data_IF_902988281952
#
_entry.id   IF_902988281952
#
_cell.length_a   1.000
_cell.length_b   1.000
_cell.length_c   1.000
_cell.angle_alpha   90.00
_cell.angle_beta   90.00
_cell.angle_gamma   90.00
#
_symmetry.space_group_name_H-M   'P 1'
#
loop_
_entity.id
_entity.type
_entity.pdbx_description
1 polymer ?
#
# COMPACT_ATOMS: atom_id res chain seq x y z
N UNK A 1 21.28 -60.77 4.03
CA UNK A 1 20.23 -59.58 2.92
C UNK A 1 20.81 -59.34 1.78
N UNK A 2 20.60 -59.34 1.32
CA UNK A 2 20.46 -59.91 -0.31
C UNK A 2 21.41 -58.77 -0.89
N UNK A 3 22.20 -58.97 -2.27
CA UNK A 3 23.15 -57.99 -2.94
C UNK A 3 22.25 -57.71 -4.18
N UNK A 4 22.28 -56.22 -4.32
CA UNK A 4 21.75 -55.31 -5.38
C UNK A 4 22.58 -55.69 -6.64
N UNK A 5 21.82 -55.88 -7.78
CA UNK A 5 22.43 -55.84 -9.08
C UNK A 5 22.51 -54.75 -9.81
N UNK A 6 23.84 -54.36 -10.15
CA UNK A 6 24.14 -53.28 -11.38
C UNK A 6 23.28 -53.26 -12.43
N UNK A 7 23.04 -52.41 -12.95
CA UNK A 7 22.50 -52.89 -14.68
C UNK A 7 23.75 -51.82 -15.49
N UNK A 8 23.94 -52.03 -16.70
CA UNK A 8 25.10 -51.81 -17.27
C UNK A 8 24.54 -50.31 -18.26
N UNK A 9 25.21 -50.07 -18.64
CA UNK A 9 25.03 -48.92 -19.70
C UNK A 9 25.34 -46.70 -19.35
N UNK A 10 26.88 -47.47 -19.01
CA UNK A 10 27.51 -46.05 -18.88
C UNK A 10 28.74 -45.73 -19.44
N UNK A 11 28.67 -45.20 -21.16
CA UNK A 11 30.28 -45.21 -20.98
C UNK A 11 31.56 -44.31 -20.66
N UNK A 12 32.23 -44.51 -20.23
CA UNK A 12 33.76 -44.40 -20.34
C UNK A 12 33.93 -43.04 -21.35
N UNK A 13 35.19 -42.22 -21.46
CA UNK A 13 35.82 -41.66 -20.06
C UNK A 13 36.21 -40.23 -20.92
N UNK A 14 37.61 -40.55 -20.72
CA UNK A 14 38.06 -39.40 -19.77
C UNK A 14 39.20 -38.16 -20.07
N UNK A 15 40.55 -37.79 -19.51
CA UNK A 15 40.25 -37.46 -18.23
C UNK A 15 41.32 -36.04 -18.20
N UNK A 16 41.02 -35.31 -17.08
CA UNK A 16 42.09 -33.60 -16.51
C UNK A 16 43.20 -34.33 -16.40
N UNK A 17 44.21 -33.45 -16.64
CA UNK A 17 45.71 -33.21 -16.41
C UNK A 17 46.18 -32.21 -16.12
N UNK A 18 47.02 -32.28 -14.79
CA UNK A 18 47.86 -31.31 -14.04
C UNK A 18 48.74 -30.25 -14.57
N UNK A 19 48.75 -28.91 -13.56
CA UNK A 19 49.41 -27.84 -12.96
C UNK A 19 51.42 -27.88 -13.81
N UNK A 20 51.70 -26.95 -13.73
CA UNK A 20 52.72 -26.51 -13.84
C UNK A 20 53.47 -25.14 -14.17
N UNK A 21 54.70 -23.92 -13.07
CA UNK A 21 54.16 -22.98 -12.91
C UNK A 21 56.22 -22.93 -13.36
N UNK A 22 56.66 -21.21 -13.25
CA UNK A 22 56.95 -20.75 -14.76
C UNK A 22 57.92 -20.54 -15.38
N UNK A 23 59.11 -20.02 -16.51
CA UNK A 23 59.48 -18.69 -15.99
C UNK A 23 59.69 -17.61 -17.00
N UNK A 24 60.07 -16.42 -16.20
CA UNK A 24 60.66 -15.06 -16.82
C UNK A 24 61.98 -15.55 -16.88
N UNK A 25 62.95 -14.71 -17.49
CA UNK A 25 62.53 -13.12 -18.63
C UNK A 25 63.55 -13.38 -19.91
N UNK A 26 63.32 -11.74 -20.37
CA UNK A 26 64.28 -11.29 -21.07
C UNK A 26 63.69 -10.18 -21.41
N UNK A 27 64.84 -9.12 -21.13
CA UNK A 27 64.30 -7.39 -21.48
C UNK A 27 64.41 -7.27 -23.13
N UNK A 28 63.81 -6.36 -23.72
CA UNK A 28 64.97 -4.71 -23.66
C UNK A 28 64.07 -3.80 -24.54
N UNK A 29 63.57 -2.58 -24.31
CA UNK A 29 63.70 -1.41 -25.10
C UNK A 29 62.37 -0.72 -25.94
N UNK A 30 62.24 0.34 -25.37
CA UNK A 30 61.45 1.27 -26.59
C UNK A 30 59.68 2.09 -25.19
N UNK A 31 60.95 3.20 -25.20
CA UNK A 31 59.72 4.68 -24.98
C UNK A 31 60.52 5.50 -25.46
N UNK A 32 59.66 6.67 -25.38
CA UNK A 32 58.48 7.54 -25.06
C UNK A 32 58.11 8.38 -26.29
N UNK A 33 56.50 9.18 -26.36
CA UNK A 33 56.83 10.09 -25.62
C UNK A 33 54.85 10.17 -24.85
N UNK A 34 54.61 10.25 -23.71
CA UNK A 34 53.56 10.33 -22.66
C UNK A 34 53.07 12.11 -23.26
N UNK A 35 52.06 12.09 -23.60
CA UNK A 35 51.37 13.73 -23.48
C UNK A 35 51.08 14.02 -22.08
N UNK A 36 51.11 14.57 -21.31
CA UNK A 36 50.58 15.00 -20.41
C UNK A 36 49.39 15.43 -20.03
N UNK A 37 48.31 15.09 -19.97
CA UNK A 37 47.17 15.67 -19.51
C UNK A 37 47.22 16.40 -17.95
N UNK A 38 46.54 17.22 -18.16
CA UNK A 38 46.38 18.29 -16.40
C UNK A 38 45.86 17.40 -15.76
N UNK A 39 46.31 17.33 -14.28
CA UNK A 39 45.31 16.77 -13.79
C UNK A 39 43.84 17.00 -13.16
N UNK A 40 42.70 16.54 -13.68
CA UNK A 40 41.90 17.03 -13.26
C UNK A 40 41.51 16.96 -11.49
N UNK A 41 40.60 18.54 -11.84
CA UNK A 41 40.53 18.98 -10.49
C UNK A 41 39.73 17.87 -9.80
N UNK A 42 39.74 17.62 -8.74
CA UNK A 42 38.85 16.31 -7.53
C UNK A 42 37.70 17.24 -7.49
N UNK A 43 36.77 16.91 -8.29
CA UNK A 43 34.94 17.28 -8.68
C UNK A 43 34.38 17.05 -7.14
N UNK A 44 33.95 17.82 -6.28
CA UNK A 44 33.89 17.66 -4.46
C UNK A 44 33.00 16.74 -5.03
N UNK A 45 32.44 15.93 -4.34
CA UNK A 45 31.46 14.93 -4.30
C UNK A 45 30.95 15.58 -3.44
N UNK A 46 29.62 15.61 -3.25
CA UNK A 46 28.68 16.81 -2.53
C UNK A 46 29.00 15.64 -1.09
N UNK A 47 29.17 16.50 -0.15
CA UNK A 47 29.14 15.82 1.82
C UNK A 47 28.12 14.82 1.91
N UNK A 48 28.77 13.80 1.66
CA UNK A 48 27.33 12.59 2.03
C UNK A 48 26.56 12.82 3.46
N UNK A 49 27.76 13.07 4.27
CA UNK A 49 27.35 13.30 5.56
C UNK A 49 26.55 14.47 6.01
N UNK A 50 26.91 15.76 5.16
CA UNK A 50 25.72 17.30 5.38
C UNK A 50 24.50 16.74 4.78
N UNK A 51 24.76 15.80 3.46
CA UNK A 51 23.12 15.49 2.75
C UNK A 51 22.64 14.81 3.53
N UNK A 52 23.26 13.87 4.27
CA UNK A 52 22.58 12.52 4.85
C UNK A 52 21.76 13.40 6.25
N UNK A 53 22.38 14.33 6.72
CA UNK A 53 21.85 15.16 8.19
C UNK A 53 21.06 16.29 7.78
N UNK A 54 20.74 16.82 5.92
CA UNK A 54 19.74 16.99 5.82
C UNK A 54 18.63 16.15 5.34
N UNK A 55 18.56 15.45 4.69
CA UNK A 55 18.09 14.19 4.98
C UNK A 55 16.99 13.77 5.87
N UNK A 56 17.94 13.62 7.30
CA UNK A 56 16.83 13.31 8.39
C UNK A 56 16.06 14.49 8.98
N UNK A 57 16.52 15.20 8.76
CA UNK A 57 15.95 16.79 9.12
C UNK A 57 14.27 17.15 8.46
N UNK A 58 14.62 16.87 7.08
CA UNK A 58 12.88 16.98 6.51
C UNK A 58 12.18 15.30 7.05
N UNK A 59 13.42 14.58 6.81
CA UNK A 59 12.49 13.19 7.68
C UNK A 59 11.55 13.79 8.62
N UNK A 60 11.86 14.31 9.55
CA UNK A 60 11.21 15.02 10.96
C UNK A 60 10.62 15.92 10.68
N UNK A 61 10.77 16.88 9.98
CA UNK A 61 9.72 17.91 9.40
C UNK A 61 8.18 17.66 8.82
N UNK A 62 8.74 16.76 7.62
CA UNK A 62 7.91 16.44 6.72
C UNK A 62 7.17 14.99 6.91
N UNK A 63 8.12 14.36 7.45
CA UNK A 63 7.37 12.60 7.68
C UNK A 63 7.79 12.45 6.41
N UNK A 64 7.29 11.00 6.67
CA UNK A 64 7.72 9.54 5.56
C UNK A 64 6.95 9.68 4.13
N UNK A 65 6.70 11.05 3.94
CA UNK A 65 5.28 11.31 2.82
C UNK A 65 6.32 11.72 1.29
N UNK A 66 6.43 10.23 0.23
CA UNK A 66 6.92 10.54 -0.26
C UNK A 66 6.77 12.31 -1.20
N UNK A 67 5.75 12.00 -1.80
CA UNK A 67 4.95 13.11 -2.48
C UNK A 67 5.58 14.54 -1.94
N UNK A 68 5.26 14.52 -0.78
CA UNK A 68 6.09 15.78 -0.60
C UNK A 68 7.45 15.99 0.14
N UNK A 69 8.13 14.84 -0.01
CA UNK A 69 9.86 14.98 0.27
C UNK A 69 9.96 15.02 -1.27
N UNK A 70 9.24 14.73 -2.20
CA UNK A 70 9.78 15.07 -3.56
C UNK A 70 9.08 16.20 -3.99
N UNK A 71 8.63 16.99 -3.34
CA UNK A 71 8.08 18.25 -3.65
C UNK A 71 9.36 19.59 -3.10
N UNK A 72 9.35 19.11 -1.61
CA UNK A 72 10.96 19.67 -1.09
C UNK A 72 12.19 19.44 -1.61
N UNK A 73 12.56 18.49 -1.97
CA UNK A 73 13.84 17.82 -2.67
C UNK A 73 13.64 18.40 -4.01
N UNK A 74 12.65 18.57 -4.97
CA UNK A 74 13.19 19.08 -6.11
C UNK A 74 13.10 20.23 -6.66
N UNK A 75 13.32 20.97 -7.95
CA UNK A 75 13.18 21.87 -8.33
C UNK A 75 12.39 23.07 -8.41
N UNK A 76 11.44 24.21 -8.37
CA UNK A 76 10.76 24.86 -8.26
C UNK A 76 9.58 24.25 -9.37
N UNK A 77 8.40 23.99 -9.04
CA UNK A 77 6.91 23.05 -10.61
C UNK A 77 7.74 21.70 -10.55
N UNK A 78 8.57 21.41 -10.76
CA UNK A 78 9.36 19.98 -10.19
C UNK A 78 9.80 19.21 -9.51
N UNK A 79 8.66 17.96 -9.08
CA UNK A 79 9.18 17.32 -8.16
C UNK A 79 9.86 16.33 -8.75
N UNK A 80 10.88 15.85 -7.76
CA UNK A 80 11.88 14.76 -8.07
C UNK A 80 10.86 13.62 -8.02
N UNK A 81 11.20 12.77 -9.33
CA UNK A 81 10.44 11.57 -9.23
C UNK A 81 11.28 10.61 -7.89
N UNK A 82 9.71 9.23 -7.94
CA UNK A 82 9.87 8.52 -6.50
C UNK A 82 11.29 7.91 -6.74
N UNK A 83 11.28 7.23 -8.00
CA UNK A 83 12.98 6.23 -8.22
C UNK A 83 14.17 7.36 -7.53
N UNK A 84 14.38 8.22 -8.31
CA UNK A 84 15.30 9.08 -7.82
C UNK A 84 15.17 9.74 -6.26
N UNK A 85 14.09 9.97 -6.21
CA UNK A 85 13.72 10.39 -4.35
C UNK A 85 14.72 8.80 -3.62
N UNK A 86 13.87 7.61 -4.10
CA UNK A 86 14.59 6.12 -3.24
C UNK A 86 16.16 6.49 -3.21
N UNK A 87 16.58 6.41 -4.59
CA UNK A 87 18.12 6.51 -4.98
C UNK A 87 18.47 7.36 -4.18
N UNK A 88 18.78 8.91 -3.64
CA UNK A 88 18.92 9.86 -2.76
C UNK A 88 19.34 9.48 -1.16
N UNK A 89 17.71 8.33 -0.97
CA UNK A 89 17.85 8.48 1.10
C UNK A 89 18.59 6.80 0.63
N UNK A 90 18.56 6.00 -0.45
CA UNK A 90 19.46 4.96 -0.57
C UNK A 90 21.11 5.57 -0.22
N UNK A 91 21.65 6.48 -1.24
CA UNK A 91 23.01 6.95 -0.83
C UNK A 91 23.61 7.46 0.48
N UNK A 92 22.63 8.22 1.29
CA UNK A 92 22.21 8.60 2.15
C UNK A 92 22.77 7.86 3.55
N UNK A 93 22.23 6.23 2.88
CA UNK A 93 22.00 5.41 4.18
C UNK A 93 20.51 5.58 4.99
N UNK A 94 19.70 6.22 4.66
CA UNK A 94 18.74 6.22 5.63
C UNK A 94 17.25 5.76 4.67
N UNK A 95 17.81 4.34 3.68
CA UNK A 95 16.39 3.63 3.07
C UNK A 95 15.81 2.92 4.07
N UNK A 96 16.43 2.32 5.28
CA UNK A 96 15.79 1.31 6.61
C UNK A 96 14.61 2.57 7.18
N UNK A 97 15.23 3.50 7.31
CA UNK A 97 14.99 4.39 8.06
C UNK A 97 13.23 5.40 7.70
N UNK A 98 13.67 5.42 6.27
CA UNK A 98 12.56 6.14 5.68
C UNK A 98 10.83 4.62 5.43
N UNK A 99 11.91 3.52 5.20
CA UNK A 99 10.71 2.28 4.97
C UNK A 99 10.54 2.17 6.15
N UNK A 100 10.59 2.17 7.79
CA UNK A 100 10.10 2.18 8.68
C UNK A 100 9.09 3.01 9.28
N UNK A 101 9.29 4.28 9.14
CA UNK A 101 8.47 5.74 9.10
C UNK A 101 7.38 5.63 8.25
N UNK A 102 7.90 5.00 6.95
CA UNK A 102 6.49 4.69 5.76
C UNK A 102 5.61 3.46 6.09
N UNK A 103 5.84 2.49 6.83
CA UNK A 103 5.15 1.64 7.88
C UNK A 103 4.69 1.97 8.81
N UNK A 104 5.04 2.54 9.78
CA UNK A 104 3.97 3.19 10.94
C UNK A 104 3.25 4.49 10.41
N UNK A 105 3.71 5.36 9.47
CA UNK A 105 2.69 6.22 9.02
C UNK A 105 1.19 5.36 7.96
N UNK A 106 1.39 4.02 7.48
CA UNK A 106 0.43 3.33 6.70
C UNK A 106 -0.53 2.98 7.59
N UNK A 107 0.22 2.36 8.96
CA UNK A 107 -0.63 1.58 9.55
C UNK A 107 -1.32 3.00 10.77
N UNK A 108 -0.93 3.61 10.56
CA UNK A 108 -1.87 4.71 11.74
C UNK A 108 -2.74 5.13 10.79
N UNK A 109 -2.10 5.71 9.55
CA UNK A 109 -3.50 6.38 8.59
C UNK A 109 -4.91 5.20 8.96
N UNK A 110 -4.35 3.93 8.26
CA UNK A 110 -5.27 2.38 8.15
C UNK A 110 -6.03 2.52 9.32
N UNK A 111 -5.47 2.28 10.73
CA UNK A 111 -6.28 2.33 11.72
C UNK A 111 -7.46 3.60 12.02
N UNK A 112 -6.78 4.89 11.83
CA UNK A 112 -6.93 6.32 11.84
C UNK A 112 -8.67 6.23 11.21
N UNK A 113 -8.73 6.13 10.09
CA UNK A 113 -9.55 5.68 8.85
C UNK A 113 -10.50 4.21 8.76
N UNK A 114 -9.86 3.69 9.84
CA UNK A 114 -10.88 1.89 10.05
C UNK A 114 -11.06 1.06 9.01
N UNK A 115 -9.87 1.34 8.20
CA UNK A 115 -9.14 0.59 6.72
C UNK A 115 -10.07 1.12 5.74
N UNK A 116 -10.27 2.46 5.77
CA UNK A 116 -10.80 2.96 3.79
C UNK A 116 -10.04 3.72 3.32
N UNK A 117 -9.36 2.73 2.62
CA UNK A 117 -8.78 2.95 1.64
C UNK A 117 -8.50 4.43 0.82
N UNK A 118 -10.10 4.81 0.43
CA UNK A 118 -9.61 6.14 -0.09
C UNK A 118 -9.40 7.80 0.60
N UNK A 119 -9.92 7.91 2.18
CA UNK A 119 -9.44 8.40 2.99
C UNK A 119 -7.66 8.20 3.04
N UNK A 120 -7.44 7.08 3.29
CA UNK A 120 -5.58 6.84 3.13
C UNK A 120 -4.94 7.68 1.83
N UNK A 121 -5.42 7.21 0.89
CA UNK A 121 -5.20 7.65 -0.29
C UNK A 121 -4.90 9.38 -0.24
N UNK A 122 -5.88 10.09 -0.08
CA UNK A 122 -6.27 11.25 0.10
C UNK A 122 -5.21 11.81 0.75
N UNK A 123 -5.37 11.44 2.04
CA UNK A 123 -4.32 12.04 3.02
C UNK A 123 -2.42 11.84 2.82
N UNK A 124 -2.09 10.55 1.61
CA UNK A 124 -0.21 10.72 1.08
C UNK A 124 -1.08 11.47 -0.17
N UNK A 125 -1.95 12.26 -0.65
CA UNK A 125 -1.57 12.57 -2.06
C UNK A 125 -1.40 11.51 -3.10
N UNK A 126 -2.17 10.46 -2.97
CA UNK A 126 -2.07 9.37 -3.68
C UNK A 126 -3.01 8.91 -4.59
N UNK A 127 -3.09 8.04 -5.93
CA UNK A 127 -4.10 7.20 -5.97
C UNK A 127 -4.46 6.21 -5.44
N UNK A 128 -5.47 5.12 -5.73
CA UNK A 128 -5.27 4.03 -4.86
C UNK A 128 -4.88 2.92 -5.37
N UNK A 129 -4.24 2.69 -6.69
CA UNK A 129 -3.36 2.00 -7.03
C UNK A 129 -1.63 2.46 -6.44
N UNK A 130 -1.29 3.79 -6.84
CA UNK A 130 -0.25 3.96 -6.45
C UNK A 130 -0.51 3.72 -4.74
N UNK A 131 -1.74 3.77 -3.77
CA UNK A 131 -1.30 3.09 -2.63
C UNK A 131 -1.27 1.92 -2.39
N UNK A 132 -1.76 1.08 -3.01
CA UNK A 132 -1.70 -0.22 -2.57
C UNK A 132 -0.29 -1.08 -3.50
N UNK A 133 0.18 -0.28 -4.19
CA UNK A 133 1.75 -0.64 -4.84
C UNK A 133 2.93 0.03 -3.65
N UNK A 134 2.35 1.09 -2.70
CA UNK A 134 3.23 1.24 -1.92
C UNK A 134 3.08 0.20 -0.47
N UNK A 135 1.25 0.03 -0.40
CA UNK A 135 1.73 -1.22 0.89
C UNK A 135 2.73 -2.58 0.74
N UNK A 136 2.38 -3.06 -0.84
CA UNK A 136 3.18 -4.06 -1.32
C UNK A 136 4.28 -4.27 -1.12
N UNK A 137 5.04 -2.77 -1.32
CA UNK A 137 6.54 -2.30 -1.33
C UNK A 137 7.05 -2.85 0.35
N UNK A 138 6.43 -2.45 0.59
CA UNK A 138 6.41 -2.50 2.22
C UNK A 138 6.14 -3.37 3.19
N UNK A 139 5.64 -4.24 2.11
CA UNK A 139 5.49 -5.63 2.62
C UNK A 139 4.05 -5.90 3.96
N UNK A 140 2.85 -4.76 4.10
CA UNK A 140 2.21 -4.79 4.56
C UNK A 140 1.01 -5.10 4.29
N UNK A 141 0.66 -5.86 2.98
CA UNK A 141 -0.54 -6.31 2.23
C UNK A 141 -1.30 -6.97 2.96
N UNK A 142 -0.81 -8.13 3.48
CA UNK A 142 -1.38 -9.13 4.66
C UNK A 142 -2.01 -8.41 6.08
N UNK A 143 -1.24 -7.47 6.73
CA UNK A 143 -1.44 -6.93 7.77
C UNK A 143 -2.72 -5.88 7.33
N UNK A 144 -2.77 -5.36 6.70
CA UNK A 144 -3.72 -4.23 6.13
C UNK A 144 -5.12 -5.30 5.72
N UNK A 145 -5.37 -5.84 5.22
CA UNK A 145 -6.13 -6.74 5.08
C UNK A 145 -6.73 -7.47 6.14
N UNK A 146 -5.95 -7.99 6.86
CA UNK A 146 -6.60 -8.55 8.41
C UNK A 146 -6.89 -7.40 9.34
N UNK A 147 -6.36 -5.92 9.19
CA UNK A 147 -7.02 -4.77 9.80
C UNK A 147 -8.33 -4.44 9.08
N UNK A 148 -8.52 -4.53 7.87
CA UNK A 148 -9.76 -4.13 7.32
C UNK A 148 -10.90 -5.54 7.59
N UNK A 149 -10.76 -6.62 7.45
CA UNK A 149 -11.41 -7.41 7.74
C UNK A 149 -11.63 -7.71 8.89
N UNK A 150 -10.97 -6.95 9.93
CA UNK A 150 -11.73 -7.03 11.56
C UNK A 150 -12.81 -5.69 11.66
N UNK A 151 -12.76 -5.04 10.94
CA UNK A 151 -13.51 -3.71 10.80
C UNK A 151 -14.71 -4.03 9.76
N UNK A 152 -14.52 -5.39 8.40
CA UNK A 152 -15.90 -5.81 7.99
C UNK A 152 -16.61 -6.22 9.19
N UNK A 153 -15.97 -7.10 10.13
CA UNK A 153 -16.61 -7.86 11.02
C UNK A 153 -17.32 -6.63 11.85
N UNK A 154 -16.54 -5.84 12.25
CA UNK A 154 -17.27 -4.59 13.22
C UNK A 154 -18.70 -3.82 12.72
N UNK A 155 -18.68 -3.98 11.20
CA UNK A 155 -19.65 -3.17 10.55
C UNK A 155 -20.56 -4.63 10.01
N UNK A 156 -20.55 -5.92 10.30
CA UNK A 156 -21.61 -6.78 10.23
C UNK A 156 -21.68 -7.07 11.62
N UNK A 157 -21.34 -7.43 12.17
CA UNK A 157 -21.55 -7.44 14.16
C UNK A 157 -22.20 -6.14 14.77
N UNK A 158 -22.61 -4.67 14.09
CA UNK A 158 -23.16 -3.50 14.69
C UNK A 158 -24.89 -4.11 14.89
N UNK A 159 -25.46 -3.78 16.18
CA UNK A 159 -26.44 -4.02 16.45
C UNK A 159 -27.63 -3.64 15.09
N UNK A 160 -28.76 -4.09 14.37
CA UNK A 160 -29.84 -3.72 13.83
C UNK A 160 -31.19 -3.05 14.74
N UNK A 161 -31.79 -2.74 14.05
CA UNK A 161 -31.70 -1.92 13.30
C UNK A 161 -30.81 -0.36 12.86
N UNK A 162 -30.85 0.08 14.32
CA UNK A 162 -29.67 1.56 14.63
C UNK A 162 -28.67 1.60 13.88
N UNK A 163 -27.78 0.86 14.38
CA UNK A 163 -26.09 0.93 14.07
C UNK A 163 -25.77 0.85 12.31
N UNK A 164 -26.89 -0.47 11.82
CA UNK A 164 -26.34 -0.99 10.84
C UNK A 164 -27.11 0.06 10.01
N UNK A 165 -27.89 0.90 9.46
CA UNK A 165 -28.39 1.45 8.85
C UNK A 165 -28.22 2.90 9.22
N UNK A 166 -27.32 3.44 10.71
CA UNK A 166 -26.11 4.59 10.78
C UNK A 166 -25.22 4.05 9.96
N UNK A 167 -24.94 3.06 9.93
CA UNK A 167 -23.61 2.77 8.95
C UNK A 167 -23.82 2.84 7.41
N UNK A 168 -24.98 2.32 7.14
CA UNK A 168 -25.80 2.59 6.10
C UNK A 168 -25.69 3.89 5.51
N UNK A 169 -26.09 5.01 6.23
CA UNK A 169 -26.72 5.87 6.04
C UNK A 169 -25.77 7.17 6.19
N UNK A 170 -24.94 7.09 7.08
CA UNK A 170 -23.95 8.03 7.42
C UNK A 170 -22.47 7.77 6.64
N UNK A 171 -22.13 6.21 6.86
CA UNK A 171 -20.73 5.98 6.57
C UNK A 171 -20.58 4.78 5.09
N UNK A 172 -21.30 5.09 4.05
CA UNK A 172 -21.26 4.83 2.70
C UNK A 172 -19.82 4.31 2.51
N UNK A 173 -19.52 5.45 1.92
CA UNK A 173 -18.37 5.31 1.51
C UNK A 173 -17.18 4.92 2.22
N UNK A 174 -17.24 4.65 3.83
CA UNK A 174 -16.45 3.54 4.28
C UNK A 174 -16.37 1.70 4.07
N UNK A 175 -17.81 1.93 3.70
CA UNK A 175 -18.58 0.62 3.58
C UNK A 175 -18.08 -0.12 2.33
N UNK A 176 -18.33 0.78 1.25
CA UNK A 176 -17.76 0.40 -0.21
C UNK A 176 -16.43 0.54 -0.19
N UNK A 177 -15.42 1.04 0.43
CA UNK A 177 -14.27 0.99 0.34
C UNK A 177 -13.61 -0.31 1.36
N UNK A 178 -14.64 -0.69 2.35
CA UNK A 178 -14.03 -1.90 3.18
C UNK A 178 -15.13 -3.42 1.60
N UNK A 179 -15.81 -3.15 0.60
CA UNK A 179 -16.47 -4.05 0.02
C UNK A 179 -17.35 -4.54 0.60
N UNK A 180 -18.40 -3.89 1.33
CA UNK A 180 -19.32 -4.91 2.26
C UNK A 180 -21.03 -3.98 2.11
N UNK A 181 -20.81 -2.78 1.46
CA UNK A 181 -22.17 -1.64 1.01
C UNK A 181 -23.41 -2.56 0.44
N UNK A 182 -22.77 -3.30 -0.89
CA UNK A 182 -23.70 -4.06 -1.15
C UNK A 182 -24.34 -5.35 -0.46
N UNK A 183 -23.66 -6.42 1.18
CA UNK A 183 -23.66 -6.83 1.37
C UNK A 183 -24.62 -6.44 2.35
N UNK A 184 -24.19 -5.46 3.46
CA UNK A 184 -25.71 -4.77 3.77
C UNK A 184 -26.36 -4.47 3.77
N UNK A 185 -26.80 -3.93 2.51
CA UNK A 185 -27.68 -3.17 2.01
C UNK A 185 -28.57 -4.51 1.61
N UNK A 186 -28.28 -5.77 1.17
CA UNK A 186 -29.43 -6.42 0.40
C UNK A 186 -29.92 -7.05 1.98
N UNK A 187 -28.62 -7.34 3.11
CA UNK A 187 -29.48 -7.38 4.55
C UNK A 187 -30.59 -6.43 5.00
N UNK A 188 -30.24 -5.57 5.33
CA UNK A 188 -30.98 -4.79 5.38
C UNK A 188 -32.73 -4.68 4.48
N UNK A 189 -32.47 -4.36 3.28
CA UNK A 189 -33.86 -5.06 2.10
C UNK A 189 -34.75 -5.97 3.03
N UNK A 190 -33.97 -7.10 3.24
CA UNK A 190 -34.19 -8.31 3.81
C UNK A 190 -35.09 -8.43 5.13
N UNK A 191 -34.70 -7.51 5.46
CA UNK A 191 -35.20 -7.57 7.25
C UNK A 191 -35.93 -6.56 7.28
N UNK A 192 -36.04 -5.76 6.46
CA UNK A 192 -36.98 -4.26 6.51
C UNK A 192 -38.07 -4.63 5.40
N UNK A 193 -38.31 -5.84 4.88
CA UNK A 193 -39.03 -6.18 3.80
C UNK A 193 -40.47 -6.03 4.60
N UNK A 194 -40.28 -6.48 5.44
CA UNK A 194 -42.16 -6.67 6.08
C UNK A 194 -42.47 -5.60 6.58
N UNK A 195 -42.09 -4.42 6.86
CA UNK A 195 -42.20 -3.08 7.57
C UNK A 195 -42.35 -2.25 6.41
N UNK A 196 -41.81 -2.65 5.77
CA UNK A 196 -41.81 -1.89 4.29
C UNK A 196 -43.05 -2.00 3.54
N UNK A 197 -43.37 -3.30 3.91
CA UNK A 197 -45.31 -3.43 2.80
C UNK A 197 -46.03 -2.48 3.97
N UNK A 198 -46.08 -2.69 4.90
CA UNK A 198 -46.69 -1.60 5.70
C UNK A 198 -46.39 -0.31 5.60
N UNK A 199 -45.10 0.57 5.97
CA UNK A 199 -45.67 1.19 5.53
C UNK A 199 -45.12 2.20 4.17
N UNK A 200 -45.62 1.31 2.95
CA UNK A 200 -45.27 1.72 2.03
C UNK A 200 -46.64 2.25 1.47
N UNK A 201 -48.11 1.29 1.80
CA UNK A 201 -49.24 2.33 2.09
C UNK A 201 -49.52 3.42 3.18
N UNK A 202 -48.99 3.94 3.65
CA UNK A 202 -48.92 4.87 4.62
C UNK A 202 -48.91 6.30 3.66
N UNK A 203 -49.39 7.17 4.35
CA UNK A 203 -49.17 8.82 4.00
C UNK A 203 -47.64 9.17 3.57
N UNK A 204 -47.33 8.97 4.93
CA UNK A 204 -45.66 9.13 4.91
C UNK A 204 -44.87 8.09 5.29
N UNK A 205 -44.06 7.32 4.55
CA UNK A 205 -43.85 5.72 4.29
C UNK A 205 -42.30 5.70 5.49
N UNK A 206 -41.52 7.61 5.03
CA UNK A 206 -40.35 7.52 6.27
C UNK A 206 -40.37 7.59 7.80
N UNK A 207 -41.93 8.52 7.77
CA UNK A 207 -42.15 8.46 9.36
C UNK A 207 -42.70 7.27 9.95
N UNK A 208 -43.61 6.32 8.89
CA UNK A 208 -43.73 5.15 9.12
C UNK A 208 -42.76 4.15 9.98
N UNK A 209 -41.82 4.34 8.50
CA UNK A 209 -40.39 3.28 8.87
C UNK A 209 -39.74 3.74 10.21
N UNK A 210 -39.62 5.15 10.45
CA UNK A 210 -38.88 5.81 11.77
C UNK A 210 -39.49 5.13 13.03
N UNK A 211 -40.91 5.12 13.17
CA UNK A 211 -41.91 4.32 13.96
C UNK A 211 -41.89 3.34 14.47
N UNK A 212 -41.69 2.56 13.55
CA UNK A 212 -42.10 0.62 13.61
C UNK A 212 -40.15 0.09 13.95
N UNK A 213 -39.38 1.13 13.31
CA UNK A 213 -38.21 0.93 13.56
C UNK A 213 -36.68 1.46 14.67
N UNK A 214 -37.66 2.67 14.97
CA UNK A 214 -37.53 2.90 16.10
C UNK A 214 -35.85 3.61 15.58
N UNK A 215 -35.76 4.37 14.47
CA UNK A 215 -34.89 4.95 13.50
C UNK A 215 -34.71 6.45 13.19
N UNK A 216 -33.50 6.82 13.10
CA UNK A 216 -33.63 8.53 12.70
C UNK A 216 -34.20 8.84 11.63
N UNK A 217 -34.42 10.20 10.54
CA UNK A 217 -34.66 10.17 9.60
C UNK A 217 -33.65 9.69 8.05
N UNK A 218 -32.35 10.01 8.78
CA UNK A 218 -30.68 9.60 7.86
C UNK A 218 -31.63 8.37 7.37
N UNK A 219 -31.41 7.22 8.30
CA UNK A 219 -31.60 6.00 8.01
C UNK A 219 -32.64 5.75 7.22
N UNK A 220 -33.88 6.27 7.64
CA UNK A 220 -35.09 5.83 7.37
C UNK A 220 -35.29 6.54 5.89
N UNK A 221 -34.51 7.12 5.60
CA UNK A 221 -34.50 8.07 3.99
C UNK A 221 -33.62 7.18 3.21
N UNK A 222 -32.41 6.16 3.61
CA UNK A 222 -31.63 5.46 2.92
C UNK A 222 -32.50 4.26 2.82
N UNK A 223 -32.62 3.97 4.06
CA UNK A 223 -33.63 2.59 4.29
C UNK A 223 -34.51 2.26 3.05
N UNK A 224 -35.77 3.83 2.98
CA UNK A 224 -36.90 3.32 1.96
C UNK A 224 -36.07 3.44 0.33
N UNK A 225 -35.29 4.24 0.23
CA UNK A 225 -34.45 4.25 -1.14
C UNK A 225 -34.08 2.67 -1.49
N UNK A 226 -33.20 2.18 -0.18
CA UNK A 226 -33.06 0.54 -0.63
C UNK A 226 -34.62 -0.32 -1.06
N UNK A 227 -35.25 0.11 -0.43
CA UNK A 227 -36.44 -0.83 -0.77
C UNK A 227 -37.32 -0.61 -1.60
N UNK A 228 -37.38 0.90 -2.04
CA UNK A 228 -37.92 1.19 -3.28
C UNK A 228 -37.02 0.29 -4.42
N UNK A 229 -35.77 0.58 -4.85
CA UNK A 229 -34.94 -0.28 -5.69
C UNK A 229 -35.20 -1.29 -6.19
N UNK A 230 -35.63 -2.15 -4.57
CA UNK A 230 -35.44 -3.42 -4.33
C UNK A 230 -37.12 -4.20 -5.04
N UNK A 231 -38.32 -3.50 -4.80
CA UNK A 231 -39.92 -3.79 -4.58
C UNK A 231 -40.02 -3.17 -6.01
N UNK A 232 -40.32 -3.79 -7.84
CA UNK A 232 -41.09 -3.40 -8.63
C UNK A 232 -42.51 -3.34 -8.15
N UNK A 233 -43.28 -1.67 -8.53
CA UNK A 233 -44.17 -1.46 -8.66
C UNK A 233 -45.25 -1.59 -8.90
#
# INVERSE_FOLDING_TARGET
MPRARQLPGVASGPPVRRRAHPPEPAATLGAPPEATAPPAEPSAAPDVAAQAKKLRTLLGEIGPRRRALAKELGSKGRPLSTPVLLARFRAAGLERELGQRERDLLRALFARHRGGERKVAGDLELSLDELKTLVRERGLAREIEAMRERYRGEARKADWPSAQLSNLALRRAWLEDLGIHAELSSGAVQRAGRVWEKARRSKDPVQALRRELRIGPAEARVLRDLLSRSTPA
#
